data_IF_145710055975
#
_entry.id   IF_145710055975
#
_cell.length_a   1.000
_cell.length_b   1.000
_cell.length_c   1.000
_cell.angle_alpha   90.00
_cell.angle_beta   90.00
_cell.angle_gamma   90.00
#
_symmetry.space_group_name_H-M   'P 1'
#
loop_
_entity.id
_entity.type
_entity.pdbx_description
1 polymer ?
#
# COMPACT_ATOMS: atom_id res chain seq x y z
N UNK A 1 -13.08 10.91 -6.17
CA UNK A 1 -13.49 9.78 -7.79
C UNK A 1 -12.19 10.05 -8.59
N UNK A 2 -11.70 8.24 -8.78
CA UNK A 2 -10.80 8.20 -10.26
C UNK A 2 -10.94 7.26 -11.15
N UNK A 3 -11.63 8.24 -12.25
CA UNK A 3 -12.61 7.90 -13.39
C UNK A 3 -11.24 6.34 -14.34
N UNK A 4 -9.97 6.93 -14.73
CA UNK A 4 -8.55 5.84 -15.15
C UNK A 4 -8.10 5.00 -14.21
N UNK A 5 -9.05 4.76 -13.09
CA UNK A 5 -8.29 3.48 -12.24
C UNK A 5 -8.43 2.08 -13.33
N UNK A 6 -9.36 2.23 -14.02
CA UNK A 6 -9.72 0.86 -14.86
C UNK A 6 -9.08 0.56 -16.31
N UNK A 7 -7.96 1.81 -16.70
CA UNK A 7 -7.51 1.83 -17.55
C UNK A 7 -5.90 2.09 -17.87
N UNK A 8 -5.53 1.87 -16.18
CA UNK A 8 -4.28 1.96 -15.85
C UNK A 8 -3.15 3.42 -16.58
N UNK A 9 -4.29 4.21 -16.86
CA UNK A 9 -3.78 5.60 -17.29
C UNK A 9 -3.89 6.92 -16.34
N UNK A 10 -3.31 6.50 -15.09
CA UNK A 10 -3.11 6.72 -13.87
C UNK A 10 -1.74 7.53 -13.94
N UNK A 11 -0.96 7.87 -15.31
CA UNK A 11 0.40 9.00 -15.12
C UNK A 11 1.03 8.55 -14.18
N UNK A 12 2.36 9.61 -13.64
CA UNK A 12 3.16 8.90 -12.83
C UNK A 12 2.78 8.81 -11.21
N UNK A 13 1.66 8.32 -11.23
CA UNK A 13 1.16 7.55 -10.49
C UNK A 13 1.62 6.12 -10.65
N UNK A 14 1.43 5.70 -11.21
CA UNK A 14 1.86 4.22 -11.84
C UNK A 14 3.66 3.57 -12.01
N UNK A 15 4.31 4.51 -11.25
CA UNK A 15 5.56 4.30 -12.26
C UNK A 15 6.43 4.65 -10.44
N UNK A 16 6.93 3.70 -9.68
CA UNK A 16 7.93 4.16 -8.67
C UNK A 16 9.00 5.36 -9.04
N UNK A 17 9.32 6.78 -8.37
CA UNK A 17 10.39 7.34 -8.37
C UNK A 17 11.61 6.70 -7.79
N UNK A 18 12.17 7.03 -8.53
CA UNK A 18 14.16 6.59 -8.33
C UNK A 18 14.79 7.89 -7.66
N UNK A 19 15.27 7.04 -6.96
CA UNK A 19 16.50 7.90 -5.88
C UNK A 19 18.04 7.89 -6.40
N UNK A 20 17.94 9.09 -7.08
CA UNK A 20 19.63 9.24 -7.51
C UNK A 20 20.33 9.53 -6.82
N UNK A 21 20.24 9.71 -5.96
CA UNK A 21 21.75 9.89 -4.86
C UNK A 21 20.87 9.44 -3.44
N UNK A 22 21.47 8.69 -2.66
CA UNK A 22 20.95 7.87 -1.45
C UNK A 22 21.57 9.39 -0.45
N UNK A 23 22.75 9.75 -0.54
CA UNK A 23 23.31 10.36 0.74
C UNK A 23 22.94 11.85 0.75
N UNK A 24 21.57 11.97 -0.67
CA UNK A 24 21.42 13.26 -0.10
C UNK A 24 19.96 13.03 0.92
N UNK A 25 19.65 13.69 1.49
CA UNK A 25 18.71 13.98 2.31
C UNK A 25 17.47 14.32 2.06
N UNK A 26 17.57 15.09 1.09
CA UNK A 26 16.12 15.67 0.35
C UNK A 26 15.80 14.57 -0.52
N UNK A 27 16.50 13.68 -1.13
CA UNK A 27 15.99 12.49 -2.01
C UNK A 27 15.40 11.51 -1.41
N UNK A 28 15.62 11.37 -0.07
CA UNK A 28 15.23 9.99 0.53
C UNK A 28 14.22 10.14 0.54
N UNK A 29 13.50 11.53 0.63
CA UNK A 29 11.56 11.77 0.95
C UNK A 29 11.18 11.14 -0.44
N UNK A 30 11.51 10.54 -1.37
CA UNK A 30 11.05 9.89 -2.72
C UNK A 30 10.84 8.90 -2.67
N UNK A 31 11.74 8.39 -1.46
CA UNK A 31 11.59 6.31 -1.38
C UNK A 31 9.91 6.34 -0.25
N UNK A 32 9.85 7.61 0.84
CA UNK A 32 8.93 7.81 1.39
C UNK A 32 7.55 8.25 0.66
N UNK A 33 7.94 8.61 -0.18
CA UNK A 33 6.44 9.19 -1.55
C UNK A 33 6.58 6.98 -1.80
N UNK A 34 6.96 6.82 -2.64
CA UNK A 34 6.59 4.90 -2.94
C UNK A 34 6.03 4.60 -2.14
N UNK A 35 6.66 4.70 -0.72
CA UNK A 35 6.08 3.61 0.09
C UNK A 35 4.86 4.21 0.77
N UNK A 36 4.43 5.46 0.89
CA UNK A 36 2.70 6.27 0.76
C UNK A 36 2.04 5.98 -0.11
N UNK A 37 2.58 5.44 -1.29
CA UNK A 37 1.67 5.04 -2.18
C UNK A 37 1.45 3.62 -2.06
N UNK A 38 2.62 2.95 -2.06
CA UNK A 38 2.45 1.30 -1.62
C UNK A 38 1.30 1.23 -0.31
N UNK A 39 1.36 1.84 0.98
CA UNK A 39 0.20 1.87 1.65
C UNK A 39 -1.17 2.59 1.26
N UNK A 40 -1.28 3.79 0.65
CA UNK A 40 -2.73 3.89 -0.15
C UNK A 40 -3.07 3.09 -0.82
N UNK A 41 -2.08 2.69 -1.57
CA UNK A 41 -2.82 1.51 -2.73
C UNK A 41 -3.66 0.31 -2.17
N UNK A 42 -2.63 -0.26 -0.69
CA UNK A 42 -3.28 -1.24 -0.10
C UNK A 42 -4.55 -1.09 0.64
N UNK A 43 -4.62 0.14 0.82
CA UNK A 43 -5.83 0.42 1.74
C UNK A 43 -7.20 0.47 0.44
N UNK A 44 -6.85 0.36 -0.65
CA UNK A 44 -7.66 0.76 -1.47
C UNK A 44 -7.96 -0.58 -1.70
N UNK A 45 -7.45 -1.63 -1.85
CA UNK A 45 -7.24 -2.85 -2.32
C UNK A 45 -8.39 -3.21 -1.48
N UNK A 46 -8.22 -2.92 0.42
CA UNK A 46 -8.93 -3.63 1.00
C UNK A 46 -10.31 -2.84 1.25
N UNK A 47 -10.66 -1.90 1.01
CA UNK A 47 -12.01 -1.16 0.87
C UNK A 47 -12.44 -1.76 -0.50
N UNK A 48 -11.64 -2.46 -1.42
CA UNK A 48 -13.05 -2.90 -2.80
C UNK A 48 -13.24 -4.22 -2.65
N UNK A 49 -14.30 -4.93 -3.04
CA UNK A 49 -15.04 -6.21 -2.85
C UNK A 49 -13.64 -7.10 -4.08
N UNK A 50 -13.78 -8.48 -3.43
CA UNK A 50 -12.74 -9.09 -4.10
C UNK A 50 -13.06 -9.08 -6.01
N UNK A 51 -13.89 -9.08 -6.25
CA UNK A 51 -14.03 -9.47 -7.75
C UNK A 51 -14.10 -7.86 -8.58
N UNK A 52 -14.03 -7.10 -7.68
CA UNK A 52 -13.75 -5.72 -8.35
C UNK A 52 -12.61 -5.52 -9.59
N UNK A 53 -12.57 -5.06 -10.72
CA UNK A 53 -11.71 -5.44 -11.96
C UNK A 53 -10.83 -4.47 -11.72
N UNK A 54 -11.08 -3.20 -11.13
CA UNK A 54 -10.00 -1.61 -10.17
C UNK A 54 -8.73 -2.77 -9.64
N UNK A 55 -8.84 -3.57 -8.98
CA UNK A 55 -7.78 -4.71 -8.10
C UNK A 55 -6.91 -5.24 -8.99
N UNK A 56 -7.08 -5.91 -10.13
CA UNK A 56 -5.75 -5.89 -10.45
C UNK A 56 -4.63 -5.42 -11.12
N UNK A 57 -5.09 -4.14 -11.68
CA UNK A 57 -4.53 -3.20 -12.09
C UNK A 57 -3.66 -2.58 -10.63
N UNK A 58 -4.22 -2.38 -9.82
CA UNK A 58 -3.63 -1.83 -8.32
C UNK A 58 -2.67 -2.56 -7.77
N UNK A 59 -3.00 -3.63 -7.80
CA UNK A 59 -1.71 -4.77 -7.53
C UNK A 59 -0.74 -5.18 -8.03
N UNK A 60 -0.95 -4.92 -9.47
CA UNK A 60 -0.03 -4.47 -10.36
C UNK A 60 0.99 -3.67 -10.34
N UNK A 61 0.93 -2.58 -9.03
CA UNK A 61 1.51 -0.95 -8.88
C UNK A 61 2.10 -1.39 -7.37
N UNK A 62 1.10 -1.96 -6.81
CA UNK A 62 1.57 -2.15 -5.36
C UNK A 62 3.03 -2.48 -4.96
N UNK A 63 3.55 -3.92 -5.69
CA UNK A 63 4.70 -4.68 -5.60
C UNK A 63 5.95 -3.46 -5.88
N UNK A 64 5.94 -2.96 -6.84
CA UNK A 64 6.71 -2.08 -7.77
C UNK A 64 7.60 -1.02 -6.67
N UNK A 65 6.39 -0.25 -6.20
CA UNK A 65 6.22 0.98 -5.45
C UNK A 65 6.75 0.26 -3.58
N UNK A 66 6.30 -0.75 -3.29
CA UNK A 66 6.75 -1.21 -2.02
C UNK A 66 8.09 -1.63 -1.93
N UNK A 67 8.85 -2.28 -3.34
CA UNK A 67 9.71 -2.50 -3.32
C UNK A 67 11.43 -1.63 -3.46
N UNK A 68 10.56 -0.19 -4.65
CA UNK A 68 11.44 0.52 -4.68
C UNK A 68 12.01 1.17 -2.95
N UNK A 69 10.67 1.69 -2.48
CA UNK A 69 10.59 2.27 -1.13
C UNK A 69 11.63 1.37 -0.37
N UNK A 70 11.10 0.11 0.19
CA UNK A 70 11.98 -0.36 1.22
C UNK A 70 13.19 -0.73 0.62
N UNK A 71 13.75 -1.13 -0.29
CA UNK A 71 15.19 -1.30 -1.17
C UNK A 71 16.34 0.29 -0.68
N UNK A 72 15.19 1.19 -0.25
CA UNK A 72 16.28 2.42 0.05
C UNK A 72 16.51 2.40 1.99
N UNK A 73 14.93 2.08 2.48
CA UNK A 73 14.71 1.74 3.78
C UNK A 73 15.73 0.89 4.40
N UNK A 74 16.62 0.28 4.07
CA UNK A 74 17.71 -0.57 4.61
C UNK A 74 19.11 -0.57 4.45
N UNK A 75 19.60 0.81 3.57
CA UNK A 75 20.41 1.42 2.90
C UNK A 75 21.49 2.38 4.19
N UNK A 76 21.25 2.02 5.09
CA UNK A 76 22.16 2.41 6.56
C UNK A 76 22.25 3.45 6.42
N UNK A 77 21.68 4.86 6.01
CA UNK A 77 21.50 6.08 6.00
C UNK A 77 20.75 6.46 7.23
N UNK A 78 21.29 7.17 8.64
CA UNK A 78 20.60 7.87 9.87
C UNK A 78 19.47 8.60 9.55
N UNK A 79 19.90 9.70 8.52
CA UNK A 79 18.70 10.57 7.94
C UNK A 79 17.33 9.94 7.44
N UNK A 80 17.44 8.64 7.17
CA UNK A 80 15.88 8.49 6.73
C UNK A 80 15.68 7.50 7.51
N UNK A 81 16.21 6.73 8.12
CA UNK A 81 15.84 5.02 8.78
C UNK A 81 14.66 5.15 9.55
N UNK A 82 14.64 6.42 10.39
CA UNK A 82 13.89 6.81 11.97
C UNK A 82 12.40 6.90 11.44
N UNK A 83 11.96 7.70 10.55
CA UNK A 83 10.85 8.14 10.31
C UNK A 83 10.65 7.06 9.18
N UNK A 84 11.10 6.40 8.67
CA UNK A 84 11.07 5.40 6.93
C UNK A 84 10.50 4.29 7.96
N UNK A 85 11.34 3.43 9.08
CA UNK A 85 10.70 2.36 9.81
C UNK A 85 9.08 2.89 10.20
N UNK A 86 8.69 3.90 10.45
CA UNK A 86 7.05 3.82 10.95
C UNK A 86 6.43 3.90 10.39
N UNK A 87 6.30 3.69 8.66
CA UNK A 87 5.75 3.67 7.47
C UNK A 87 5.94 2.30 6.78
N UNK A 88 6.95 1.40 7.14
CA UNK A 88 7.18 -0.07 6.95
C UNK A 88 6.38 -0.81 7.85
N UNK A 89 6.44 -0.28 9.25
CA UNK A 89 5.74 -1.27 10.10
C UNK A 89 4.15 -0.66 9.51
N UNK A 90 4.04 0.50 9.64
CA UNK A 90 1.99 0.20 8.99
C UNK A 90 1.70 -0.79 8.23
N UNK A 91 2.78 -0.93 6.82
CA UNK A 91 2.74 -1.49 5.81
C UNK A 91 2.61 -2.83 6.32
N UNK A 92 3.60 -3.47 6.61
CA UNK A 92 4.00 -5.07 7.28
C UNK A 92 2.76 -5.61 8.11
N UNK A 93 2.33 -4.58 8.92
CA UNK A 93 1.17 -4.82 9.95
C UNK A 93 0.01 -5.02 9.43
N UNK A 94 -0.78 -4.04 8.31
CA UNK A 94 -1.85 -3.86 7.73
C UNK A 94 -2.59 -2.96 8.81
N UNK A 95 -1.47 -2.09 9.64
CA UNK A 95 -2.21 -1.46 10.66
C UNK A 95 -3.00 -0.23 10.04
N UNK A 96 -4.37 -0.24 10.77
CA UNK A 96 -5.36 0.80 10.44
C UNK A 96 -6.29 0.27 9.04
N UNK A 97 -5.86 -1.24 8.80
CA UNK A 97 -6.75 -1.71 7.43
C UNK A 97 -7.71 -2.75 8.54
N UNK A 98 -8.87 -2.83 8.55
CA UNK A 98 -10.03 -3.52 9.17
C UNK A 98 -9.90 -4.60 8.07
N UNK A 99 -9.98 -5.32 9.49
CA UNK A 99 -9.91 -7.53 8.82
C UNK A 99 -11.72 -7.53 8.40
N UNK A 100 -11.95 -7.85 7.77
CA UNK A 100 -13.58 -7.85 6.75
C UNK A 100 -13.23 -9.77 7.55
N UNK A 101 -13.98 -9.43 8.86
CA UNK A 101 -14.83 -10.45 9.31
C UNK A 101 -15.63 -11.25 8.13
N UNK A 102 -15.58 -12.50 7.56
CA UNK A 102 -16.48 -13.00 6.77
C UNK A 102 -18.06 -13.07 7.71
N UNK A 103 -18.89 -12.26 7.34
CA UNK A 103 -20.15 -12.74 7.70
C UNK A 103 -20.79 -14.17 7.92
N UNK A 104 -20.59 -15.15 7.95
CA UNK A 104 -20.85 -16.49 7.95
C UNK A 104 -22.49 -16.03 8.34
N UNK A 105 -23.53 -16.67 7.51
CA UNK A 105 -25.05 -16.52 8.13
C UNK A 105 -25.16 -17.71 8.56
N UNK A 106 -25.45 -17.35 9.87
CA UNK A 106 -25.95 -18.28 10.95
C UNK A 106 -26.93 -17.90 11.76
N UNK A 107 -28.35 -18.09 10.67
CA UNK A 107 -29.67 -17.89 11.43
C UNK A 107 -29.63 -19.02 12.33
N UNK A 108 -29.24 -19.23 13.28
CA UNK A 108 -29.80 -20.20 14.61
C UNK A 108 -31.36 -19.94 14.67
N UNK A 109 -31.59 -20.61 14.76
CA UNK A 109 -33.25 -20.89 14.87
C UNK A 109 -33.40 -21.77 16.09
N UNK A 110 -33.57 -21.17 17.55
CA UNK A 110 -34.00 -21.47 18.93
C UNK A 110 -35.43 -21.48 18.64
N UNK A 111 -35.36 -23.04 18.83
CA UNK A 111 -36.76 -24.24 19.15
C UNK A 111 -36.81 -24.56 20.05
N UNK A 112 -37.26 -23.92 21.62
CA UNK A 112 -37.17 -24.71 23.29
C UNK A 112 -38.39 -25.43 22.86
N UNK A 113 -37.76 -26.93 23.32
CA UNK A 113 -39.07 -27.56 24.24
C UNK A 113 -39.43 -26.85 25.43
#
# INVERSE_FOLDING_TARGET
FLPDLRSDRLGSMTVPVEVPDTADGHLVHLAGLDLSRAWTINGILHALPDNDPRRMVLQSKLEPHMKAGLSYVLSGHYEGEHWLATFAVYQMTNSGLEVKQARGDESVSFRSP
#
